data_IF_038212345635
#
_entry.id   IF_038212345635
#
_cell.length_a   1.000
_cell.length_b   1.000
_cell.length_c   1.000
_cell.angle_alpha   90.00
_cell.angle_beta   90.00
_cell.angle_gamma   90.00
#
_symmetry.space_group_name_H-M   'P 1'
#
loop_
_entity.id
_entity.type
_entity.pdbx_description
1 polymer ?
#
# COMPACT_ATOMS: atom_id res chain seq x y z
N UNK A 1 -7.70 5.34 0.62
CA UNK A 1 -8.26 4.82 0.08
C UNK A 1 -7.58 3.85 -0.74
N UNK A 2 -8.45 2.67 -1.38
CA UNK A 2 -7.78 1.67 -2.74
C UNK A 2 -7.74 2.43 -3.61
N UNK A 3 -6.82 2.60 -4.58
CA UNK A 3 -6.73 3.16 -5.61
C UNK A 3 -5.89 2.86 -6.76
N UNK A 4 -6.72 2.72 -8.47
CA UNK A 4 -6.65 2.21 -9.41
C UNK A 4 -4.40 2.39 -9.74
N UNK A 5 -3.87 1.72 -9.63
CA UNK A 5 -2.57 1.79 -10.78
C UNK A 5 -2.46 2.44 -11.97
N UNK A 6 -3.35 1.89 -13.00
CA UNK A 6 -2.76 2.26 -14.09
C UNK A 6 -2.80 3.84 -14.83
N UNK A 7 -3.64 4.48 -14.12
CA UNK A 7 -3.58 5.97 -14.53
C UNK A 7 -2.35 7.15 -13.88
N UNK A 8 -1.38 6.13 -13.26
CA UNK A 8 0.13 7.12 -12.62
C UNK A 8 0.88 7.46 -13.82
N UNK A 9 0.63 6.25 -14.77
CA UNK A 9 1.72 6.76 -15.93
C UNK A 9 0.94 6.89 -17.02
N UNK A 10 -0.29 7.76 -17.36
CA UNK A 10 -1.49 8.27 -17.75
C UNK A 10 -1.45 9.48 -17.64
N UNK A 11 -3.09 9.66 -17.68
CA UNK A 11 -3.88 10.71 -16.88
C UNK A 11 -3.02 11.62 -16.31
N UNK A 12 -3.15 10.67 -15.08
CA UNK A 12 -2.18 11.95 -13.62
C UNK A 12 -1.64 12.01 -13.92
N UNK A 13 -0.31 11.81 -14.70
CA UNK A 13 0.79 12.27 -15.12
C UNK A 13 0.92 13.64 -16.13
N UNK A 14 -0.31 13.79 -16.60
CA UNK A 14 -0.51 14.99 -17.53
C UNK A 14 -1.32 16.18 -16.95
N UNK A 15 -2.45 15.66 -15.70
CA UNK A 15 -2.97 16.64 -14.57
C UNK A 15 -2.52 16.22 -12.93
N UNK A 16 -1.51 17.21 -12.57
CA UNK A 16 -1.03 16.36 -11.23
C UNK A 16 -2.25 16.55 -10.35
N UNK A 17 -3.53 17.34 -10.38
CA UNK A 17 -4.26 17.61 -9.58
C UNK A 17 -5.58 16.60 -9.84
N UNK A 18 -5.60 15.70 -10.49
CA UNK A 18 -6.78 14.73 -10.85
C UNK A 18 -6.65 13.45 -9.98
N UNK A 19 -7.44 13.76 -9.37
CA UNK A 19 -8.25 12.66 -8.11
C UNK A 19 -7.63 11.54 -8.32
N UNK A 20 -7.21 10.45 -7.74
CA UNK A 20 -6.98 9.10 -7.79
C UNK A 20 -8.43 8.37 -8.19
N UNK A 21 -8.63 7.74 -9.22
CA UNK A 21 -10.00 6.82 -9.37
C UNK A 21 -9.96 6.30 -8.25
N UNK A 22 -10.69 6.01 -7.43
CA UNK A 22 -11.01 5.16 -6.21
C UNK A 22 -11.43 3.62 -6.73
N UNK A 23 -11.20 2.35 -6.23
CA UNK A 23 -11.37 1.40 -6.56
C UNK A 23 -12.97 1.04 -6.07
N UNK A 24 -13.58 1.35 -5.19
CA UNK A 24 -14.52 1.37 -5.15
C UNK A 24 -15.64 2.60 -4.13
N UNK A 25 -16.52 2.60 -4.44
CA UNK A 25 -17.64 3.76 -3.94
C UNK A 25 -17.73 3.66 -2.83
N UNK A 26 -17.78 4.67 -1.68
CA UNK A 26 -18.03 4.83 -0.44
C UNK A 26 -19.42 3.79 0.48
N UNK A 27 -19.94 3.65 -0.47
CA UNK A 27 -21.42 2.67 0.22
C UNK A 27 -20.90 1.55 -0.10
N UNK A 28 -20.06 0.99 -0.99
CA UNK A 28 -19.75 -0.11 -1.69
C UNK A 28 -18.62 -0.76 0.04
N UNK A 29 -17.73 0.15 0.07
CA UNK A 29 -16.65 0.07 1.41
C UNK A 29 -17.58 -0.40 2.98
N UNK A 30 -18.57 0.56 3.04
CA UNK A 30 -18.84 0.68 4.15
C UNK A 30 -20.15 -0.64 4.37
N UNK A 31 -20.54 -1.73 3.06
CA UNK A 31 -21.10 -3.01 2.70
C UNK A 31 -20.30 -3.87 3.16
N UNK A 32 -18.93 -3.64 3.26
CA UNK A 32 -18.06 -4.71 3.34
C UNK A 32 -17.22 -5.38 4.49
N UNK A 33 -17.97 -4.77 5.55
CA UNK A 33 -17.55 -4.90 6.68
C UNK A 33 -16.38 -5.01 7.35
N UNK A 34 -15.25 -3.77 6.59
CA UNK A 34 -13.86 -3.70 6.81
C UNK A 34 -13.36 -3.32 8.07
N UNK A 35 -12.41 -3.98 9.29
CA UNK A 35 -11.73 -3.58 10.09
C UNK A 35 -10.46 -3.11 9.09
N UNK A 36 -10.17 -1.66 9.45
CA UNK A 36 -9.21 -0.67 8.92
C UNK A 36 -7.88 -0.37 10.11
N UNK A 37 -6.80 -1.03 9.75
CA UNK A 37 -5.69 -0.81 10.64
C UNK A 37 -4.92 0.30 9.90
N UNK A 38 -5.51 1.29 10.09
CA UNK A 38 -4.24 2.69 9.53
C UNK A 38 -4.14 3.51 10.59
N UNK A 39 -2.78 4.23 10.55
CA UNK A 39 -2.17 4.45 9.55
C UNK A 39 -0.69 2.81 10.03
N UNK A 40 -1.21 1.70 10.62
CA UNK A 40 -0.35 1.08 11.33
C UNK A 40 0.11 0.17 10.26
N UNK A 41 1.48 -0.46 10.10
CA UNK A 41 2.17 -1.56 9.07
C UNK A 41 2.18 -2.52 9.32
N UNK A 42 2.02 -3.70 9.01
CA UNK A 42 2.50 -4.37 9.21
C UNK A 42 4.01 -5.23 9.06
N UNK A 43 4.51 -5.20 10.38
CA UNK A 43 6.09 -5.23 10.62
C UNK A 43 6.38 -6.32 10.19
N UNK A 44 5.43 -7.03 10.52
CA UNK A 44 6.20 -8.99 11.20
C UNK A 44 4.74 -9.84 11.32
N UNK A 45 5.00 -11.10 10.69
CA UNK A 45 4.21 -12.15 11.01
C UNK A 45 5.09 -13.76 11.65
N UNK A 46 3.85 -13.72 12.66
CA UNK A 46 4.46 -15.04 13.40
C UNK A 46 3.77 -16.30 12.78
N UNK A 47 4.72 -17.06 12.42
CA UNK A 47 3.49 -17.87 11.19
C UNK A 47 2.66 -19.20 12.37
N UNK A 48 3.90 -19.47 13.63
CA UNK A 48 4.05 -20.59 14.58
C UNK A 48 2.57 -20.11 15.32
N UNK A 49 2.58 -18.65 15.79
CA UNK A 49 1.17 -18.47 16.72
C UNK A 49 0.12 -17.99 15.41
N UNK A 50 0.12 -17.79 14.26
CA UNK A 50 -0.53 -17.45 13.44
C UNK A 50 -1.19 -15.76 13.80
N UNK A 51 -0.01 -14.65 13.95
CA UNK A 51 0.01 -13.24 14.40
C UNK A 51 0.42 -12.86 13.28
N UNK A 52 -0.16 -11.32 13.35
CA UNK A 52 0.54 -10.36 12.86
C UNK A 52 1.23 -9.24 13.72
N UNK A 53 2.52 -8.83 13.35
CA UNK A 53 2.67 -7.47 14.23
C UNK A 53 2.73 -6.34 13.73
N UNK A 54 1.91 -5.41 14.14
CA UNK A 54 1.66 -4.10 13.65
C UNK A 54 3.10 -3.21 14.27
N UNK A 55 2.76 -1.75 13.38
CA UNK A 55 3.70 -0.74 14.18
C UNK A 55 3.89 -0.34 15.24
N UNK A 56 2.47 -0.89 16.11
CA UNK A 56 2.46 -0.03 17.18
C UNK A 56 2.76 -1.11 18.64
N UNK A 57 3.15 -2.01 17.97
CA UNK A 57 3.22 -3.35 19.07
C UNK A 57 1.95 -4.01 19.01
N UNK A 58 0.61 -3.89 18.44
CA UNK A 58 -0.10 -5.23 18.35
C UNK A 58 -0.39 -6.19 17.69
N UNK A 59 -0.84 -6.84 17.89
CA UNK A 59 -0.65 -8.40 17.89
C UNK A 59 -2.36 -8.48 17.25
N UNK A 60 -2.59 -9.22 15.91
CA UNK A 60 -3.76 -9.59 15.06
C UNK A 60 -3.76 -11.00 14.86
N UNK A 61 -4.68 -11.70 15.23
CA UNK A 61 -4.80 -13.42 15.20
C UNK A 61 -5.20 -13.57 13.91
N UNK A 62 -4.67 -14.28 12.74
CA UNK A 62 -6.02 -14.31 11.81
C UNK A 62 -5.95 -16.45 11.12
N UNK A 63 -6.90 -16.43 11.54
CA UNK A 63 -7.34 -17.94 10.51
C UNK A 63 -6.52 -18.41 9.01
N UNK A 64 -6.68 -17.02 8.11
CA UNK A 64 -6.08 -16.86 6.89
C UNK A 64 -5.49 -16.05 6.42
N UNK A 65 -4.04 -15.84 6.16
CA UNK A 65 -3.23 -14.70 5.75
C UNK A 65 -2.91 -14.42 4.14
N UNK A 66 -3.69 -12.83 3.79
CA UNK A 66 -3.65 -12.47 2.02
C UNK A 66 -1.92 -11.63 2.33
N UNK A 67 -0.94 -12.04 1.59
CA UNK A 67 -0.17 -10.80 1.89
C UNK A 67 -0.60 -10.08 0.44
N UNK A 68 -0.73 -8.68 0.63
CA UNK A 68 -0.76 -7.73 -0.69
C UNK A 68 -0.10 -6.87 -0.20
N UNK A 69 0.73 -6.70 0.06
CA UNK A 69 2.10 -5.41 0.37
C UNK A 69 2.53 -5.13 -0.97
N UNK A 70 2.25 -5.72 -2.20
CA UNK A 70 2.90 -4.76 -3.52
C UNK A 70 4.41 -5.32 -3.47
N UNK A 71 4.76 -4.38 -4.52
CA UNK A 71 6.33 -4.20 -4.82
C UNK A 71 6.84 -2.98 -4.38
N UNK A 72 7.89 -2.69 -4.42
CA UNK A 72 8.83 -0.96 -4.57
C UNK A 72 9.52 -0.90 -6.17
N UNK A 73 9.64 -0.04 -6.19
CA UNK A 73 10.47 -0.06 -7.72
C UNK A 73 11.85 0.03 -7.00
N UNK A 74 12.64 -0.77 -7.86
CA UNK A 74 14.13 -1.36 -7.66
C UNK A 74 15.07 -0.04 -8.15
N UNK A 75 16.03 0.38 -7.36
CA UNK A 75 16.98 1.20 -7.98
C UNK A 75 18.35 0.39 -8.53
N UNK A 76 18.74 0.18 -9.56
CA UNK A 76 20.34 0.02 -10.12
C UNK A 76 20.75 0.00 -9.58
N UNK A 77 21.47 0.85 -8.50
CA UNK A 77 22.49 0.54 -7.19
C UNK A 77 21.87 1.76 -6.48
N UNK A 78 22.71 1.40 -5.11
CA UNK A 78 22.13 2.71 -3.97
C UNK A 78 23.05 3.94 -4.60
N UNK A 79 23.94 4.25 -5.38
CA UNK A 79 24.78 5.29 -5.93
C UNK A 79 23.49 6.57 -6.43
N UNK A 80 22.71 5.59 -7.36
CA UNK A 80 21.25 6.24 -7.89
C UNK A 80 19.97 6.93 -7.24
N UNK A 81 20.47 6.38 -5.57
CA UNK A 81 19.44 6.85 -4.92
C UNK A 81 19.86 8.33 -4.39
N UNK A 82 20.47 8.45 -4.17
CA UNK A 82 21.99 9.71 -3.80
C UNK A 82 21.29 10.84 -4.53
N UNK A 83 21.52 10.58 -5.76
CA UNK A 83 21.68 11.74 -6.92
C UNK A 83 19.77 12.25 -7.27
N UNK A 84 20.15 13.61 -6.87
CA UNK A 84 18.76 14.74 -6.79
C UNK A 84 17.89 14.72 -8.10
N UNK A 85 18.15 14.27 -9.34
CA UNK A 85 17.57 14.02 -10.43
C UNK A 85 17.48 12.41 -10.96
N UNK A 86 17.52 11.62 -10.07
CA UNK A 86 16.96 10.36 -10.07
C UNK A 86 15.57 10.12 -8.77
N UNK A 87 14.35 9.99 -10.22
CA UNK A 87 13.12 9.89 -9.34
C UNK A 87 12.59 8.13 -9.57
N UNK A 88 12.15 7.63 -8.62
CA UNK A 88 11.16 6.63 -8.64
C UNK A 88 9.60 6.63 -8.84
N UNK A 89 8.84 6.03 -9.86
CA UNK A 89 7.66 6.52 -9.68
C UNK A 89 6.60 5.45 -9.34
N UNK A 90 6.29 5.46 -7.88
CA UNK A 90 5.62 4.93 -6.80
C UNK A 90 4.92 5.43 -5.93
N UNK A 91 3.63 5.32 -5.77
CA UNK A 91 2.70 5.85 -4.66
C UNK A 91 2.63 4.31 -3.80
#
# INVERSE_FOLDING_TARGET
ACYARPPLSKASLLEPDAALPRLFSDEVQQALNLAWYRPLRAESVDRDEKKVVLSNGEHLSYNILLIATGGRARLPSQAWASHPQVYTLRH
#
